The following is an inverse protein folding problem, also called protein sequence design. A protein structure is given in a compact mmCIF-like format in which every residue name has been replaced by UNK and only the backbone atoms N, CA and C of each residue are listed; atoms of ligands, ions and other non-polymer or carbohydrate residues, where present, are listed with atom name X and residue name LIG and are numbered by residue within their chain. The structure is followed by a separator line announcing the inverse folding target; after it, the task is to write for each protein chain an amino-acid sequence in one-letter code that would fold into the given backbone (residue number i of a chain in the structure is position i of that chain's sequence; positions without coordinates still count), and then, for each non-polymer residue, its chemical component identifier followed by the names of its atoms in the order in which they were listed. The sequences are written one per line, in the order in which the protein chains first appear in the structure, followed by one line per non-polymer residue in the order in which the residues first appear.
data_IF_490300238146
#
_entry.id   IF_490300238146
#
_cell.length_a   1.000
_cell.length_b   1.000
_cell.length_c   1.000
_cell.angle_alpha   90.00
_cell.angle_beta   90.00
_cell.angle_gamma   90.00
#
_symmetry.space_group_name_H-M   'P 1'
#
loop_
_entity.id
_entity.type
_entity.pdbx_description
1 polymer ?
#
# COMPACT_ATOMS: atom_id res chain seq x y z
N UNK A 1 -73.53 18.50 39.97
CA UNK A 1 -74.85 17.51 39.32
C UNK A 1 -74.42 18.16 37.89
N UNK A 2 -73.41 17.91 37.44
CA UNK A 2 -73.35 16.82 35.87
C UNK A 2 -73.37 17.50 34.72
N UNK A 3 -72.18 18.17 34.37
CA UNK A 3 -72.28 18.53 32.54
C UNK A 3 -72.12 17.28 31.54
N UNK A 4 -72.63 17.36 30.75
CA UNK A 4 -72.44 15.78 29.92
C UNK A 4 -72.09 16.58 28.76
N UNK A 5 -70.59 16.30 28.50
CA UNK A 5 -70.16 16.54 26.90
C UNK A 5 -69.79 15.37 26.24
N UNK A 6 -70.09 15.34 25.01
CA UNK A 6 -70.79 14.40 23.92
C UNK A 6 -69.08 13.29 23.77
N UNK A 7 -69.74 11.88 23.04
CA UNK A 7 -69.08 10.91 22.58
C UNK A 7 -68.48 11.82 20.90
N UNK A 8 -67.02 11.60 20.65
CA UNK A 8 -66.97 10.89 19.28
C UNK A 8 -65.62 10.33 18.95
N UNK A 9 -65.50 8.90 18.07
CA UNK A 9 -64.79 8.09 17.33
C UNK A 9 -63.53 8.66 16.89
N UNK A 10 -62.06 7.94 17.16
CA UNK A 10 -61.56 7.84 15.83
C UNK A 10 -60.36 6.85 16.29
N UNK A 11 -60.02 5.70 15.82
CA UNK A 11 -58.67 4.60 15.82
C UNK A 11 -57.64 5.05 15.40
N UNK A 12 -56.90 4.48 15.37
CA UNK A 12 -55.26 4.23 14.28
C UNK A 12 -54.95 5.59 13.59
N UNK A 13 -53.46 5.11 13.87
CA UNK A 13 -52.19 5.47 13.10
C UNK A 13 -51.33 5.28 14.07
N UNK A 14 -50.46 3.94 14.07
CA UNK A 14 -49.04 3.62 14.31
C UNK A 14 -47.76 4.81 13.60
N UNK A 15 -47.72 5.84 13.72
CA UNK A 15 -46.88 6.36 13.20
C UNK A 15 -45.51 5.46 13.21
N UNK A 16 -44.89 4.61 12.91
CA UNK A 16 -43.38 4.26 12.73
C UNK A 16 -42.30 4.76 12.61
N UNK A 17 -42.07 5.77 13.50
CA UNK A 17 -40.42 6.77 13.16
C UNK A 17 -39.42 5.90 12.08
N UNK A 18 -39.05 5.72 11.49
CA UNK A 18 -38.26 4.87 10.74
C UNK A 18 -37.00 5.54 10.90
N UNK A 19 -35.86 5.35 11.75
CA UNK A 19 -34.70 5.32 12.34
C UNK A 19 -33.80 5.01 11.24
N UNK A 20 -33.45 6.04 10.18
CA UNK A 20 -32.05 6.15 9.25
C UNK A 20 -31.15 5.48 9.91
N UNK A 21 -30.57 3.94 9.99
CA UNK A 21 -29.28 3.63 10.56
C UNK A 21 -28.62 4.45 9.42
N UNK A 22 -28.05 5.30 9.58
CA UNK A 22 -26.34 5.44 8.72
C UNK A 22 -25.91 4.41 9.15
N UNK A 23 -25.62 3.28 8.22
CA UNK A 23 -24.45 1.99 8.48
C UNK A 23 -23.36 2.80 8.56
N UNK A 24 -22.82 3.33 9.00
CA UNK A 24 -21.18 3.97 8.88
C UNK A 24 -20.35 2.45 9.14
N UNK A 25 -19.92 1.96 8.16
CA UNK A 25 -19.25 0.77 7.69
C UNK A 25 -17.93 1.22 7.83
N UNK A 26 -17.53 0.91 9.24
CA UNK A 26 -16.34 0.99 9.52
C UNK A 26 -15.30 0.10 8.91
N UNK A 27 -14.46 0.51 7.92
CA UNK A 27 -13.46 -0.14 7.38
C UNK A 27 -13.04 -1.30 7.99
N UNK A 28 -12.38 -2.85 7.66
CA UNK A 28 -12.13 -3.57 8.05
C UNK A 28 -10.86 -3.22 8.96
N UNK A 29 -9.56 -2.61 8.36
CA UNK A 29 -8.86 -2.15 9.38
C UNK A 29 -8.71 -1.89 10.57
N UNK A 30 -9.65 -0.79 10.87
CA UNK A 30 -10.46 -0.44 11.85
C UNK A 30 -11.05 -0.99 12.85
N UNK A 31 -11.45 -1.31 12.53
CA UNK A 31 -13.44 -2.55 13.34
C UNK A 31 -12.17 -2.94 14.73
N UNK A 32 -11.18 -3.42 14.90
CA UNK A 32 -10.80 -3.98 16.17
C UNK A 32 -10.75 -5.48 16.18
N UNK A 33 -10.96 -5.91 15.10
CA UNK A 33 -11.08 -7.68 14.73
C UNK A 33 -10.24 -8.16 13.80
N UNK A 34 -9.27 -7.17 12.92
CA UNK A 34 -8.79 -7.63 12.40
C UNK A 34 -7.35 -7.78 11.92
N UNK A 35 -7.04 -8.68 13.06
CA UNK A 35 -5.47 -9.49 13.36
C UNK A 35 -5.45 -10.11 11.69
N UNK A 36 -5.16 -10.21 10.63
CA UNK A 36 -4.90 -10.87 9.42
C UNK A 36 -3.92 -11.91 9.28
N UNK A 37 -4.30 -13.20 9.85
CA UNK A 37 -3.56 -14.32 9.29
C UNK A 37 -3.54 -14.44 7.87
N UNK A 38 -2.13 -14.16 7.67
CA UNK A 38 -1.47 -14.13 6.22
C UNK A 38 -1.19 -15.77 6.00
N UNK A 39 -2.40 -16.43 5.05
CA UNK A 39 -1.88 -17.88 4.45
C UNK A 39 -0.44 -17.91 3.92
N UNK A 40 0.84 -19.03 4.55
CA UNK A 40 1.90 -18.85 3.75
C UNK A 40 1.67 -19.69 2.69
N UNK A 41 0.82 -20.00 1.64
CA UNK A 41 0.72 -20.75 0.66
C UNK A 41 1.45 -19.94 -0.89
N UNK A 42 1.88 -18.95 -0.40
CA UNK A 42 2.47 -18.20 -1.40
C UNK A 42 4.28 -18.16 -1.01
N UNK A 43 4.87 -18.31 -0.03
CA UNK A 43 6.03 -18.64 -0.52
C UNK A 43 6.47 -19.74 -1.28
N UNK A 44 6.66 -19.44 -2.13
CA UNK A 44 7.66 -20.20 -3.12
C UNK A 44 9.06 -20.07 -2.55
N UNK A 45 9.66 -20.96 -1.70
CA UNK A 45 10.78 -20.90 -1.80
C UNK A 45 12.15 -21.19 -2.65
N UNK A 46 11.42 -21.36 -3.95
CA UNK A 46 12.28 -21.78 -5.01
C UNK A 46 12.71 -20.65 -6.09
N UNK A 47 14.09 -20.20 -5.65
CA UNK A 47 15.14 -19.29 -6.45
C UNK A 47 14.57 -19.72 -7.85
N UNK A 48 14.19 -18.05 -8.61
CA UNK A 48 13.97 -18.19 -10.13
C UNK A 48 15.52 -18.05 -11.11
N UNK A 49 15.27 -19.43 -12.02
CA UNK A 49 16.10 -20.15 -12.89
C UNK A 49 17.13 -18.69 -13.66
N UNK A 50 18.29 -19.11 -13.26
CA UNK A 50 18.95 -18.09 -14.10
C UNK A 50 19.26 -17.42 -15.68
N UNK A 51 18.75 -17.14 -16.32
CA UNK A 51 18.66 -17.25 -17.71
C UNK A 51 19.67 -16.31 -17.69
N UNK A 52 20.71 -16.88 -18.71
CA UNK A 52 22.15 -16.53 -19.57
C UNK A 52 21.67 -15.73 -20.45
N UNK A 53 21.88 -14.38 -20.12
CA UNK A 53 22.35 -12.95 -21.25
C UNK A 53 23.85 -12.97 -22.13
N UNK A 54 23.47 -14.11 -22.63
CA UNK A 54 24.40 -14.25 -23.95
C UNK A 54 24.00 -13.05 -25.04
N UNK A 55 24.97 -12.54 -25.31
CA UNK A 55 25.31 -11.10 -25.98
C UNK A 55 25.64 -11.69 -27.55
N UNK A 56 24.75 -10.64 -28.45
CA UNK A 56 24.58 -10.67 -30.39
C UNK A 56 25.17 -9.48 -30.64
N UNK A 57 26.34 -9.34 -30.86
CA UNK A 57 26.44 -7.99 -31.79
C UNK A 57 26.13 -8.29 -33.22
N UNK A 58 25.97 -7.25 -34.02
CA UNK A 58 26.19 -6.91 -35.58
C UNK A 58 24.75 -6.39 -36.11
N UNK A 59 24.63 -5.74 -37.16
CA UNK A 59 26.05 -4.98 -37.81
C UNK A 59 24.97 -3.57 -38.40
N UNK A 60 25.53 -2.52 -38.42
CA UNK A 60 25.17 -1.51 -39.14
C UNK A 60 25.73 -1.82 -40.76
N UNK A 61 24.04 -0.83 -41.70
CA UNK A 61 24.26 -0.32 -42.85
C UNK A 61 23.58 0.67 -43.14
N UNK A 62 24.04 2.13 -43.07
CA UNK A 62 23.91 3.23 -44.34
C UNK A 62 22.26 2.78 -44.64
N UNK A 63 21.73 3.87 -46.01
CA UNK A 63 22.10 5.37 -45.96
C UNK A 63 20.97 6.44 -46.16
N UNK A 64 20.95 7.29 -46.04
CA UNK A 64 20.01 8.84 -46.22
C UNK A 64 19.60 8.32 -47.83
N UNK A 65 18.15 9.24 -47.64
CA UNK A 65 17.65 10.20 -48.53
C UNK A 65 16.80 10.86 -47.84
N UNK A 66 16.72 11.80 -48.19
CA UNK A 66 15.98 13.35 -47.56
C UNK A 66 14.78 13.57 -49.14
N UNK A 67 13.62 13.17 -49.17
CA UNK A 67 12.78 14.28 -50.28
C UNK A 67 11.89 14.94 -49.24
N UNK A 68 12.00 16.09 -49.25
CA UNK A 68 10.38 17.02 -49.45
C UNK A 68 9.74 17.05 -50.44
N UNK A 69 8.86 16.83 -50.72
CA UNK A 69 7.47 17.28 -50.91
C UNK A 69 6.68 17.85 -50.18
N UNK A 70 6.28 19.15 -50.35
CA UNK A 70 5.20 20.22 -50.17
C UNK A 70 4.07 19.33 -50.91
N UNK A 71 2.96 19.24 -50.27
CA UNK A 71 1.67 19.29 -51.05
C UNK A 71 0.84 19.30 -49.72
N UNK A 72 0.11 20.76 -50.25
CA UNK A 72 -1.28 20.98 -49.66
C UNK A 72 -2.11 20.32 -49.98
N UNK A 73 -2.71 19.97 -48.93
CA UNK A 73 -3.97 19.82 -48.92
C UNK A 73 -5.36 20.32 -48.05
N UNK A 74 -6.03 20.97 -47.82
CA UNK A 74 -7.02 21.56 -47.17
C UNK A 74 -7.43 20.74 -46.11
N UNK A 75 -7.35 21.40 -44.26
CA UNK A 75 -7.94 20.78 -43.31
C UNK A 75 -9.11 19.71 -43.58
N UNK A 76 -8.71 18.75 -42.30
CA UNK A 76 -9.58 17.61 -42.30
C UNK A 76 -10.72 18.60 -41.90
N UNK A 77 -11.77 18.43 -41.85
CA UNK A 77 -13.31 18.70 -40.40
C UNK A 77 -12.94 17.87 -39.25
N UNK A 78 -13.58 18.54 -38.33
CA UNK A 78 -13.48 17.61 -37.03
C UNK A 78 -13.60 16.38 -37.00
N UNK A 79 -12.52 15.48 -37.13
CA UNK A 79 -12.62 13.83 -36.52
C UNK A 79 -13.45 13.75 -35.05
N UNK A 80 -13.99 13.13 -35.04
CA UNK A 80 -14.86 12.94 -33.31
C UNK A 80 -13.60 11.44 -33.17
N UNK A 81 -12.48 11.50 -33.17
CA UNK A 81 -11.34 10.49 -33.10
C UNK A 81 -11.45 10.58 -31.75
N UNK A 82 -11.17 9.18 -31.35
CA UNK A 82 -10.39 8.61 -29.88
C UNK A 82 -8.84 8.99 -29.84
N UNK A 83 -8.98 9.52 -28.87
CA UNK A 83 -7.43 9.48 -28.12
C UNK A 83 -6.51 8.64 -27.14
N UNK A 84 -6.03 7.52 -27.89
CA UNK A 84 -5.09 7.18 -27.19
C UNK A 84 -4.32 7.48 -26.21
N UNK A 85 -4.76 7.57 -24.84
CA UNK A 85 -4.01 8.24 -23.86
C UNK A 85 -2.64 7.65 -23.31
N UNK A 86 -2.63 6.26 -23.74
CA UNK A 86 -1.15 5.55 -22.95
C UNK A 86 -0.52 5.08 -24.39
N UNK A 87 -1.02 5.11 -25.58
CA UNK A 87 -0.46 4.52 -26.91
C UNK A 87 -1.18 3.21 -26.70
N UNK A 88 -1.71 2.51 -25.87
CA UNK A 88 -1.82 0.99 -25.82
C UNK A 88 -2.80 0.78 -26.02
N UNK A 89 -4.40 1.22 -26.80
CA UNK A 89 -5.37 1.27 -27.15
C UNK A 89 -6.13 0.97 -25.26
N UNK A 90 -5.68 1.18 -24.16
CA UNK A 90 -6.14 -0.17 -23.55
C UNK A 90 -6.39 1.70 -22.26
N UNK A 91 -6.60 2.82 -22.37
CA UNK A 91 -7.06 3.85 -21.98
C UNK A 91 -7.66 4.90 -22.92
N UNK A 92 -8.76 4.91 -23.41
CA UNK A 92 -9.00 6.29 -24.95
C UNK A 92 -10.29 6.93 -23.97
N UNK A 93 -10.38 8.23 -24.74
CA UNK A 93 -10.88 9.54 -24.82
C UNK A 93 -11.30 9.94 -25.86
N UNK A 94 -12.70 10.17 -25.94
CA UNK A 94 -13.41 10.90 -26.70
C UNK A 94 -14.18 12.29 -26.31
N UNK A 95 -13.52 13.18 -27.08
CA UNK A 95 -14.23 14.25 -26.23
C UNK A 95 -16.09 14.74 -27.18
N UNK A 96 -16.68 15.27 -26.11
CA UNK A 96 -18.30 14.65 -26.48
C UNK A 96 -18.92 16.22 -26.70
N UNK A 97 -18.67 16.85 -25.83
CA UNK A 97 -18.73 18.93 -25.44
C UNK A 97 -17.74 19.49 -25.06
N UNK A 98 -17.06 20.10 -26.46
CA UNK A 98 -15.59 20.80 -26.00
C UNK A 98 -15.43 21.99 -25.52
N UNK A 99 -14.42 22.19 -24.03
CA UNK A 99 -14.10 23.01 -23.04
C UNK A 99 -13.93 24.47 -23.77
N UNK A 100 -13.38 25.26 -22.47
CA UNK A 100 -12.79 26.36 -22.42
C UNK A 100 -11.49 26.49 -22.97
N UNK A 101 -10.93 25.58 -24.14
CA UNK A 101 -9.54 25.39 -24.39
C UNK A 101 -8.38 24.98 -23.40
N UNK A 102 -7.18 24.21 -24.04
CA UNK A 102 -6.16 23.70 -23.48
C UNK A 102 -5.10 24.35 -22.01
N UNK A 103 -5.37 25.56 -22.15
CA UNK A 103 -4.80 26.15 -21.08
C UNK A 103 -5.64 26.45 -19.98
N UNK A 104 -7.07 25.98 -20.21
CA UNK A 104 -8.15 25.66 -19.13
C UNK A 104 -7.53 24.24 -18.20
N UNK A 105 -6.83 23.52 -18.83
CA UNK A 105 -6.66 22.02 -17.76
C UNK A 105 -6.44 22.21 -16.45
N UNK A 106 -6.79 21.53 -15.65
CA UNK A 106 -6.24 20.91 -14.56
C UNK A 106 -5.10 20.46 -14.43
N UNK A 107 -4.22 20.88 -13.50
CA UNK A 107 -2.96 20.95 -13.28
C UNK A 107 -2.77 19.52 -11.94
N UNK A 108 -1.90 18.84 -12.49
CA UNK A 108 -1.32 17.56 -11.08
C UNK A 108 -1.33 18.28 -9.54
N UNK A 109 -2.32 18.22 -8.49
CA UNK A 109 -2.44 18.37 -7.44
C UNK A 109 -3.28 19.61 -7.42
N UNK A 110 -4.17 19.81 -7.83
CA UNK A 110 -5.13 20.94 -7.91
C UNK A 110 -6.44 19.60 -7.76
N UNK A 111 -7.22 20.45 -7.14
CA UNK A 111 -8.91 19.94 -6.32
C UNK A 111 -10.00 20.20 -7.66
N UNK A 112 -10.20 18.81 -7.83
CA UNK A 112 -11.34 18.92 -9.04
C UNK A 112 -12.63 18.13 -8.88
N UNK A 113 -13.60 18.77 -9.73
CA UNK A 113 -14.87 18.79 -9.60
C UNK A 113 -15.71 18.01 -10.71
N UNK A 114 -15.86 16.88 -11.37
CA UNK A 114 -16.62 16.20 -12.09
C UNK A 114 -18.23 15.71 -11.70
N UNK A 115 -18.44 15.81 -13.08
CA UNK A 115 -20.05 14.47 -12.85
C UNK A 115 -19.10 13.85 -13.21
N UNK A 116 -19.86 12.09 -13.11
CA UNK A 116 -19.18 10.88 -13.23
C UNK A 116 -20.73 9.79 -13.72
N UNK A 117 -20.99 9.20 -14.76
CA UNK A 117 -21.41 8.42 -14.92
C UNK A 117 -20.54 7.18 -15.57
N UNK A 118 -20.59 5.70 -14.82
CA UNK A 118 -20.04 5.19 -14.91
C UNK A 118 -20.97 3.49 -15.63
N UNK A 119 -20.70 3.08 -16.86
CA UNK A 119 -21.47 2.18 -17.37
C UNK A 119 -20.05 0.98 -17.70
N UNK A 120 -20.69 -0.56 -17.28
CA UNK A 120 -19.77 -1.40 -17.77
C UNK A 120 -19.65 -1.88 -19.38
N UNK A 121 -18.97 -2.58 -20.15
CA UNK A 121 -19.19 -2.74 -21.33
C UNK A 121 -20.55 -3.39 -21.91
N UNK A 122 -21.69 -4.25 -21.47
CA UNK A 122 -22.59 -3.81 -22.13
C UNK A 122 -23.94 -2.96 -22.17
N UNK A 123 -23.15 -1.45 -21.55
CA UNK A 123 -24.18 -0.68 -21.45
C UNK A 123 -25.12 -0.25 -20.19
N UNK A 124 -24.92 -1.29 -18.87
CA UNK A 124 -25.21 -1.33 -17.45
C UNK A 124 -24.87 -0.09 -16.72
N UNK A 125 -25.61 0.29 -16.32
CA UNK A 125 -25.50 1.44 -15.75
C UNK A 125 -24.91 1.18 -14.30
N UNK A 126 -23.85 1.42 -13.47
CA UNK A 126 -23.10 1.06 -12.44
C UNK A 126 -23.33 2.29 -11.02
N UNK A 127 -22.78 3.02 -11.73
CA UNK A 127 -23.51 4.61 -11.32
C UNK A 127 -23.67 5.87 -11.59
N UNK A 128 -24.03 6.69 -10.91
CA UNK A 128 -24.35 8.01 -11.45
C UNK A 128 -23.95 9.01 -10.27
N UNK A 129 -22.58 9.65 -10.18
CA UNK A 129 -22.22 10.77 -9.21
C UNK A 129 -21.93 12.02 -9.69
N UNK A 130 -23.00 12.99 -9.07
CA UNK A 130 -22.53 14.37 -9.18
C UNK A 130 -21.68 15.21 -8.01
N UNK A 131 -20.43 16.34 -8.89
CA UNK A 131 -19.98 16.61 -7.64
C UNK A 131 -19.05 16.14 -7.32
N UNK A 132 -18.55 15.03 -8.14
CA UNK A 132 -17.23 14.23 -7.50
C UNK A 132 -16.24 14.79 -7.63
N UNK A 133 -15.42 15.12 -5.91
CA UNK A 133 -14.31 16.30 -5.82
C UNK A 133 -13.21 15.31 -5.55
N UNK A 134 -12.02 15.28 -5.99
CA UNK A 134 -10.92 14.69 -5.37
C UNK A 134 -9.73 15.52 -5.58
N UNK A 135 -8.47 15.22 -5.31
CA UNK A 135 -7.12 15.70 -5.73
C UNK A 135 -6.46 15.24 -6.65
N UNK A 136 -6.31 15.90 -7.87
CA UNK A 136 -6.34 15.47 -9.26
C UNK A 136 -4.30 14.87 -9.42
N UNK A 137 -4.29 13.37 -8.99
CA UNK A 137 -2.89 12.51 -9.01
C UNK A 137 -2.66 11.99 -7.79
N UNK A 138 -3.69 11.86 -6.94
CA UNK A 138 -3.36 11.31 -5.57
C UNK A 138 -4.38 9.89 -5.82
N UNK A 139 -4.95 9.69 -6.47
CA UNK A 139 -5.14 8.39 -6.42
C UNK A 139 -6.54 8.29 -5.91
N UNK A 140 -7.10 9.08 -5.42
CA UNK A 140 -8.48 9.18 -4.65
C UNK A 140 -9.72 8.44 -5.87
N UNK A 141 -9.56 7.93 -6.65
CA UNK A 141 -10.32 7.25 -8.17
C UNK A 141 -9.48 6.12 -8.51
N UNK A 142 -10.15 5.97 -9.55
CA UNK A 142 -9.77 4.75 -10.23
C UNK A 142 -8.64 5.44 -11.06
N UNK A 143 -7.59 5.41 -11.65
CA UNK A 143 -6.57 5.67 -12.00
C UNK A 143 -7.02 5.95 -13.70
N UNK A 144 -8.01 5.12 -14.19
CA UNK A 144 -8.60 6.02 -15.48
C UNK A 144 -9.06 7.64 -15.57
N UNK A 145 -9.43 8.02 -14.23
CA UNK A 145 -10.15 9.24 -13.87
C UNK A 145 -8.76 10.31 -13.95
N UNK A 146 -7.93 9.57 -12.68
CA UNK A 146 -6.49 10.39 -12.72
C UNK A 146 -6.03 10.72 -13.80
N UNK A 147 -5.87 10.16 -14.87
CA UNK A 147 -5.00 10.07 -15.71
C UNK A 147 -5.74 10.54 -17.29
N UNK A 148 -7.31 10.45 -17.15
CA UNK A 148 -8.17 11.33 -18.30
C UNK A 148 -8.05 12.86 -17.62
N UNK A 149 -8.95 12.97 -16.95
CA UNK A 149 -8.89 14.40 -16.49
C UNK A 149 -7.81 15.40 -16.14
N UNK A 150 -6.45 15.32 -16.44
CA UNK A 150 -5.74 15.74 -16.60
C UNK A 150 -5.72 16.56 -17.82
N UNK A 151 -6.35 15.69 -19.31
CA UNK A 151 -6.61 15.25 -20.51
C UNK A 151 -7.94 16.59 -21.06
N UNK A 152 -8.67 16.84 -19.71
CA UNK A 152 -10.13 17.83 -20.01
C UNK A 152 -9.97 18.40 -20.29
N UNK A 153 -10.67 19.90 -20.79
CA UNK A 153 -10.63 21.25 -20.44
C UNK A 153 -11.90 21.81 -19.89
N UNK A 154 -11.32 22.67 -19.21
CA UNK A 154 -12.78 23.36 -18.13
C UNK A 154 -14.11 23.44 -18.70
N UNK A 155 -15.01 22.49 -18.26
CA UNK A 155 -16.44 22.71 -18.72
C UNK A 155 -16.34 21.59 -20.28
N UNK A 156 -15.38 20.93 -20.63
CA UNK A 156 -15.44 19.85 -21.39
C UNK A 156 -16.41 18.51 -20.52
N UNK A 157 -17.39 17.55 -21.70
CA UNK A 157 -17.98 16.74 -21.67
C UNK A 157 -17.37 15.32 -22.37
N UNK A 158 -16.23 14.70 -21.93
CA UNK A 158 -16.01 13.21 -22.37
C UNK A 158 -16.28 12.09 -22.16
N UNK A 159 -16.14 10.86 -23.21
CA UNK A 159 -16.27 9.72 -23.09
C UNK A 159 -14.96 8.55 -23.28
N UNK A 160 -15.01 8.00 -21.76
CA UNK A 160 -13.70 7.42 -21.52
C UNK A 160 -13.29 5.86 -21.65
N UNK A 161 -13.28 5.19 -22.51
CA UNK A 161 -13.08 3.52 -22.42
C UNK A 161 -11.94 3.00 -21.81
N UNK A 162 -11.94 2.48 -20.35
CA UNK A 162 -10.62 1.92 -19.87
C UNK A 162 -10.79 0.25 -19.99
N UNK A 163 -9.39 -0.21 -19.68
CA UNK A 163 -10.18 -1.49 -19.63
C UNK A 163 -9.53 -1.01 -18.08
N UNK A 164 -10.01 -2.97 -17.52
CA UNK A 164 -10.29 -3.43 -16.04
C UNK A 164 -9.05 -2.95 -15.23
N UNK A 165 -7.83 -2.77 -15.58
CA UNK A 165 -6.17 -2.56 -14.95
C UNK A 165 -6.38 -0.86 -14.57
N UNK A 166 -7.25 0.28 -15.45
CA UNK A 166 -7.13 1.56 -14.93
C UNK A 166 -8.41 1.71 -13.89
N UNK A 167 -9.11 0.83 -13.97
CA UNK A 167 -10.39 0.93 -13.24
C UNK A 167 -9.99 -0.15 -11.90
N UNK A 168 -11.09 -1.20 -11.39
CA UNK A 168 -11.34 -2.36 -10.47
C UNK A 168 -10.51 -3.21 -10.86
N UNK A 169 -9.60 -3.15 -11.64
CA UNK A 169 -8.55 -4.13 -11.33
C UNK A 169 -9.67 -5.87 -11.63
N UNK A 170 -8.64 -6.67 -11.19
CA UNK A 170 -8.90 -8.64 -11.51
C UNK A 170 -9.89 -8.68 -10.24
N UNK A 171 -10.15 -7.69 -9.05
CA UNK A 171 -10.89 -8.24 -7.94
C UNK A 171 -11.98 -7.24 -8.00
N UNK A 172 -12.43 -6.59 -8.94
CA UNK A 172 -13.46 -5.45 -9.44
C UNK A 172 -13.79 -4.66 -8.06
N UNK A 173 -15.02 -4.56 -8.04
CA UNK A 173 -15.63 -3.73 -7.12
C UNK A 173 -17.11 -4.19 -5.95
N UNK A 174 -17.33 -3.81 -4.77
CA UNK A 174 -18.48 -4.17 -4.74
C UNK A 174 -19.36 -2.79 -4.19
N UNK A 175 -18.36 -1.83 -4.06
CA UNK A 175 -19.25 -0.79 -4.21
C UNK A 175 -18.64 0.56 -4.59
N UNK A 176 -18.58 1.03 -6.00
CA UNK A 176 -19.79 0.45 -7.03
C UNK A 176 -19.47 -1.08 -7.03
N UNK A 177 -20.72 -1.53 -7.57
CA UNK A 177 -20.61 -2.92 -8.15
C UNK A 177 -20.08 -3.38 -9.09
N UNK A 178 -19.36 -3.80 -9.46
CA UNK A 178 -18.25 -3.47 -10.52
C UNK A 178 -17.32 -5.23 -10.63
N UNK A 179 -17.76 -6.33 -11.43
CA UNK A 179 -17.34 -7.45 -11.74
C UNK A 179 -16.08 -7.78 -11.81
N UNK A 180 -15.05 -8.48 -11.80
CA UNK A 180 -13.61 -8.59 -12.12
C UNK A 180 -13.57 -8.79 -13.52
N UNK A 181 -12.47 -7.64 -13.54
CA UNK A 181 -11.71 -7.77 -15.24
C UNK A 181 -12.26 -6.99 -16.23
N UNK A 182 -13.79 -6.49 -15.27
CA UNK A 182 -14.49 -5.76 -16.19
C UNK A 182 -14.14 -4.50 -16.88
N UNK A 183 -14.30 -3.86 -17.97
CA UNK A 183 -14.21 -2.78 -18.51
C UNK A 183 -15.33 -1.46 -18.79
N UNK A 184 -14.49 -0.48 -18.47
CA UNK A 184 -15.85 0.77 -18.14
C UNK A 184 -15.73 1.30 -19.29
N UNK A 185 -16.75 1.99 -19.34
CA UNK A 185 -17.36 3.02 -20.01
C UNK A 185 -17.82 4.21 -18.73
N UNK A 186 -16.73 5.53 -19.39
CA UNK A 186 -17.15 6.68 -18.13
C UNK A 186 -17.35 7.84 -18.92
N UNK A 187 -18.54 8.34 -18.46
CA UNK A 187 -19.10 9.82 -19.03
C UNK A 187 -19.06 10.87 -18.08
N UNK A 188 -17.66 11.62 -18.48
CA UNK A 188 -17.13 12.65 -17.35
C UNK A 188 -17.35 13.88 -17.95
N UNK A 189 -17.95 14.56 -17.29
CA UNK A 189 -17.99 16.44 -17.32
C UNK A 189 -17.16 17.11 -16.15
N UNK A 190 -15.75 17.99 -16.77
CA UNK A 190 -15.04 19.24 -16.05
C UNK A 190 -15.55 20.07 -15.52
N UNK A 191 -16.22 20.04 -14.55
CA UNK A 191 -16.97 21.40 -13.65
C UNK A 191 -16.12 22.29 -13.50
N UNK A 192 -14.81 21.83 -12.01
CA UNK A 192 -14.18 22.93 -11.47
C UNK A 192 -12.58 22.32 -11.49
N UNK A 193 -11.98 23.28 -11.47
CA UNK A 193 -10.38 23.28 -10.86
C UNK A 193 -10.13 24.17 -9.98
N UNK A 194 -9.69 23.86 -8.85
CA UNK A 194 -9.57 25.09 -7.85
C UNK A 194 -7.74 24.44 -6.65
N UNK A 195 -6.99 25.66 -6.66
CA UNK A 195 -5.88 24.97 -6.39
C UNK A 195 -6.23 23.90 -4.39
N UNK A 196 -5.32 23.24 -4.39
CA UNK A 196 -5.37 22.94 -3.36
C UNK A 196 -5.20 23.35 -2.07
N UNK A 197 -5.96 23.12 -0.94
CA UNK A 197 -5.62 24.24 0.17
C UNK A 197 -4.37 23.95 0.55
N UNK A 198 -3.65 25.31 1.18
CA UNK A 198 -2.33 25.34 2.21
C UNK A 198 -2.37 24.82 3.33
N UNK A 199 -1.90 23.67 3.69
CA UNK A 199 -2.08 22.82 4.45
C UNK A 199 -1.52 23.67 6.12
N UNK A 200 -0.94 24.30 6.02
CA UNK A 200 -0.61 25.02 7.03
C UNK A 200 -1.61 26.04 7.50
N UNK A 201 -2.35 26.61 6.69
CA UNK A 201 -3.25 27.58 7.08
C UNK A 201 -4.50 26.73 7.49
N UNK A 202 -4.76 25.57 6.93
CA UNK A 202 -5.89 25.01 7.35
C UNK A 202 -6.36 24.45 8.91
N UNK A 203 -7.48 24.97 9.12
CA UNK A 203 -8.45 24.59 10.38
C UNK A 203 -7.68 23.53 10.65
N UNK A 204 -7.73 22.98 12.36
CA UNK A 204 -7.56 22.05 12.41
C UNK A 204 -8.45 20.63 12.07
N UNK A 205 -9.59 21.24 12.16
CA UNK A 205 -11.01 19.94 12.29
C UNK A 205 -10.80 19.46 10.68
N UNK A 206 -10.63 20.57 9.90
CA UNK A 206 -10.41 20.65 8.43
C UNK A 206 -9.28 19.62 7.82
N UNK A 207 -8.35 20.01 8.48
CA UNK A 207 -6.85 18.64 8.39
C UNK A 207 -7.28 17.61 8.93
N UNK A 208 -7.88 17.78 9.90
CA UNK A 208 -8.65 15.89 10.68
C UNK A 208 -9.15 15.22 9.25
N UNK A 209 -10.68 16.26 9.44
CA UNK A 209 -11.18 15.70 8.13
C UNK A 209 -11.04 15.14 6.23
N UNK A 210 -9.72 16.28 6.25
CA UNK A 210 -8.99 15.95 5.14
C UNK A 210 -8.01 14.25 4.97
N UNK A 211 -7.36 14.21 6.31
CA UNK A 211 -6.64 13.11 6.66
C UNK A 211 -7.49 11.92 7.14
N UNK A 212 -8.46 12.00 7.41
CA UNK A 212 -9.28 11.07 7.54
C UNK A 212 -9.78 10.10 6.09
N UNK A 213 -10.11 11.89 5.42
CA UNK A 213 -10.69 11.31 3.89
C UNK A 213 -9.72 10.33 2.93
N UNK A 214 -8.09 10.98 2.92
CA UNK A 214 -7.63 10.35 2.38
C UNK A 214 -6.85 8.66 3.23
N UNK A 215 -6.97 8.61 4.41
CA UNK A 215 -6.66 7.09 5.03
C UNK A 215 -8.32 6.33 4.49
N UNK A 216 -9.82 7.17 4.47
CA UNK A 216 -10.44 6.19 4.14
C UNK A 216 -10.17 5.40 2.56
N UNK A 217 -10.05 6.54 1.47
CA UNK A 217 -9.27 6.27 0.35
C UNK A 217 -8.55 5.11 0.33
N UNK A 218 -7.31 5.10 1.10
CA UNK A 218 -6.34 3.98 1.47
C UNK A 218 -7.03 2.62 1.74
N UNK A 219 -8.15 2.84 2.40
CA UNK A 219 -8.81 1.58 3.23
C UNK A 219 -9.38 0.93 2.37
N UNK A 220 -10.08 1.57 1.62
CA UNK A 220 -10.97 1.16 0.25
C UNK A 220 -10.05 0.78 -1.21
N UNK A 221 -8.65 1.02 -1.43
CA UNK A 221 -7.56 0.46 -2.13
C UNK A 221 -7.19 -1.01 -1.58
N UNK A 222 -6.89 -0.57 -0.24
CA UNK A 222 -6.50 -2.37 0.53
C UNK A 222 -7.58 -2.93 0.35
N UNK A 223 -8.84 -2.79 0.58
CA UNK A 223 -10.02 -3.87 0.55
C UNK A 223 -9.80 -4.30 -0.88
N UNK A 224 -9.62 -3.50 -1.69
CA UNK A 224 -9.10 -4.03 -2.97
C UNK A 224 -8.11 -4.73 -3.83
N UNK A 225 -7.21 -5.35 -2.31
CA UNK A 225 -5.89 -5.50 -2.84
C UNK A 225 -4.62 -4.86 -3.44
N UNK A 226 -5.23 -3.56 -3.82
CA UNK A 226 -4.46 -2.84 -4.57
C UNK A 226 -3.54 -2.06 -3.19
N UNK A 227 -2.60 -2.54 -2.39
CA UNK A 227 -2.01 -2.17 -1.77
C UNK A 227 -1.18 -1.29 -1.41
N UNK A 228 -0.15 -0.93 -3.08
CA UNK A 228 0.30 0.27 -3.52
C UNK A 228 -0.05 1.65 -3.29
N UNK A 229 -1.32 1.70 -3.62
CA UNK A 229 -2.41 2.81 -4.17
C UNK A 229 -2.93 3.05 -2.49
N UNK A 230 -2.83 2.23 -1.99
CA UNK A 230 -3.44 1.59 -0.07
C UNK A 230 -2.22 2.71 0.45
N UNK A 231 -0.76 2.31 0.35
CA UNK A 231 0.55 3.22 0.62
C UNK A 231 0.64 4.55 0.50
N UNK A 232 -0.08 4.46 -1.04
CA UNK A 232 0.22 6.21 -1.29
C UNK A 232 -0.97 6.95 -0.70
N UNK A 233 -2.00 6.43 -0.67
CA UNK A 233 -3.51 7.87 0.28
C UNK A 233 -2.90 7.44 1.82
N UNK A 234 -2.45 6.27 2.22
CA UNK A 234 -1.57 6.31 3.61
C UNK A 234 -0.81 7.72 3.68
N UNK A 235 0.37 7.78 2.94
CA UNK A 235 1.37 8.67 2.90
C UNK A 235 1.53 9.93 2.85
N UNK A 236 -0.03 10.12 2.16
CA UNK A 236 -0.72 11.56 1.74
C UNK A 236 -1.60 11.96 3.15
N UNK A 237 -1.87 10.59 3.87
CA UNK A 237 -2.62 11.43 5.22
C UNK A 237 -1.83 12.14 6.42
N UNK A 238 -0.89 10.98 6.44
CA UNK A 238 0.50 11.17 7.02
C UNK A 238 0.77 13.13 7.00
N UNK A 239 1.33 13.01 5.59
CA UNK A 239 2.08 14.58 5.37
C UNK A 239 0.95 15.45 5.95
N UNK A 240 -0.78 15.06 5.95
CA UNK A 240 -1.42 16.48 6.08
C UNK A 240 -1.52 16.34 7.60
N UNK A 241 -1.57 14.92 8.63
CA UNK A 241 -1.18 14.87 9.66
C UNK A 241 -0.24 15.42 10.41
N UNK A 242 1.03 15.60 9.63
CA UNK A 242 2.34 15.88 9.82
C UNK A 242 3.12 17.52 9.74
N UNK A 243 2.24 18.30 8.67
CA UNK A 243 2.42 19.36 8.22
C UNK A 243 2.31 20.04 9.30
N UNK A 244 2.95 21.20 9.45
CA UNK A 244 3.40 22.13 10.57
C UNK A 244 2.16 23.20 10.46
N UNK A 245 1.94 23.82 11.51
CA UNK A 245 0.54 24.66 11.50
C UNK A 245 0.71 25.75 11.71
N UNK A 246 0.31 26.70 11.26
CA UNK A 246 0.21 28.08 11.50
C UNK A 246 -0.74 29.04 11.69
N UNK A 247 -1.84 28.03 12.22
CA UNK A 247 -3.28 27.71 12.46
C UNK A 247 -2.96 27.46 14.16
N UNK A 248 -3.45 28.13 15.59
CA UNK A 248 -3.35 27.43 17.14
C UNK A 248 -3.94 26.90 17.07
N UNK A 249 -3.54 25.00 17.67
CA UNK A 249 -4.13 24.13 17.84
C UNK A 249 -3.90 23.77 19.16
N UNK A 250 -5.72 23.34 20.07
CA UNK A 250 -5.20 22.67 20.99
C UNK A 250 -5.28 21.42 21.59
N UNK A 251 -4.39 21.29 22.44
CA UNK A 251 -4.22 20.10 23.12
C UNK A 251 -5.29 18.71 22.55
N UNK A 252 -6.38 19.19 22.97
CA UNK A 252 -7.76 18.10 22.55
C UNK A 252 -7.46 17.93 21.04
N UNK A 253 -7.21 18.44 19.85
CA UNK A 253 -7.21 18.58 18.65
C UNK A 253 -5.94 17.97 17.65
N UNK A 254 -4.65 18.81 18.87
CA UNK A 254 -3.32 17.60 18.42
C UNK A 254 -3.73 16.06 18.97
N UNK A 255 -4.32 15.87 19.92
CA UNK A 255 -4.22 14.58 19.95
C UNK A 255 -5.10 13.84 19.36
N UNK A 256 -6.89 14.53 18.74
CA UNK A 256 -7.09 14.15 17.48
C UNK A 256 -6.33 13.82 16.04
N UNK A 257 -5.99 14.65 16.22
CA UNK A 257 -4.84 14.69 14.95
C UNK A 257 -3.96 13.19 15.27
N UNK A 258 -3.03 13.46 16.26
CA UNK A 258 -2.34 12.23 16.94
C UNK A 258 -2.60 10.60 16.70
N UNK A 259 -4.41 10.63 16.89
CA UNK A 259 -5.11 9.41 16.74
C UNK A 259 -4.73 8.96 15.16
N UNK A 260 -5.97 9.49 14.56
CA UNK A 260 -5.54 9.43 13.21
C UNK A 260 -4.15 9.13 12.62
N UNK A 261 -3.40 9.98 13.21
CA UNK A 261 -1.41 9.90 12.63
C UNK A 261 -1.22 8.07 12.72
N UNK A 262 -1.65 7.39 14.12
CA UNK A 262 -1.47 6.24 14.69
C UNK A 262 -1.96 5.51 13.76
N UNK A 263 -3.28 5.80 13.42
CA UNK A 263 -4.18 4.93 12.59
C UNK A 263 -3.59 4.46 10.83
N UNK A 264 -3.32 5.74 10.92
CA UNK A 264 -2.68 5.68 9.29
C UNK A 264 -1.58 5.01 8.91
N UNK A 265 -0.45 5.43 10.20
CA UNK A 265 0.85 4.07 10.03
C UNK A 265 0.68 2.77 10.06
N UNK A 266 -0.77 2.54 11.31
CA UNK A 266 -0.87 1.14 11.38
C UNK A 266 -1.72 0.34 10.14
N UNK A 267 -2.89 1.53 9.36
CA UNK A 267 -3.12 1.02 8.30
C UNK A 267 -1.74 0.81 7.16
N UNK A 268 -0.76 1.29 7.13
CA UNK A 268 0.45 1.45 6.32
C UNK A 268 1.37 0.49 6.47
N UNK A 269 1.72 -0.13 7.29
CA UNK A 269 2.43 -1.20 8.27
C UNK A 269 1.27 -2.38 7.62
N UNK A 270 0.05 -2.34 7.22
CA UNK A 270 -0.16 -3.62 6.81
C UNK A 270 -0.25 -3.53 5.61
N UNK A 271 -0.55 -2.69 5.01
CA UNK A 271 -0.42 -2.46 3.36
C UNK A 271 1.25 -3.13 3.14
N UNK A 272 1.97 -2.27 3.71
CA UNK A 272 3.42 -2.50 3.31
C UNK A 272 3.71 -4.21 3.60
N UNK A 273 3.71 -4.62 4.76
CA UNK A 273 3.20 -6.23 4.83
C UNK A 273 2.64 -7.00 3.58
N UNK A 274 2.04 -6.17 3.08
CA UNK A 274 0.97 -7.62 2.02
C UNK A 274 2.23 -7.21 0.50
N UNK A 275 2.86 -5.98 0.58
CA UNK A 275 3.96 -5.87 -1.06
C UNK A 275 5.19 -6.12 -0.15
N UNK A 276 5.67 -7.42 0.64
CA UNK A 276 6.77 -7.72 1.42
C UNK A 276 8.06 -6.57 1.46
N UNK A 277 7.56 -5.28 2.14
CA UNK A 277 8.31 -4.65 2.13
C UNK A 277 8.28 -4.04 3.74
N UNK A 278 9.41 -5.03 4.30
CA UNK A 278 9.49 -5.04 5.75
C UNK A 278 10.08 -3.79 6.42
N UNK A 279 11.46 -3.62 5.74
CA UNK A 279 11.82 -2.16 6.82
C UNK A 279 11.15 -1.08 6.32
N UNK A 280 10.21 -1.01 5.70
CA UNK A 280 9.17 -0.17 5.59
C UNK A 280 7.96 -0.26 6.56
N UNK A 281 7.94 -1.21 6.51
CA UNK A 281 6.63 -1.80 7.80
C UNK A 281 7.12 -1.85 8.97
N UNK A 282 8.43 -1.80 9.64
CA UNK A 282 8.68 -2.02 10.75
C UNK A 282 9.18 -0.57 11.25
N UNK A 283 9.52 0.50 10.28
CA UNK A 283 9.35 2.00 10.54
C UNK A 283 8.40 2.45 10.81
N UNK A 284 7.09 2.46 10.40
CA UNK A 284 6.10 2.54 10.27
C UNK A 284 5.32 1.85 11.58
N UNK A 285 5.66 0.39 12.06
CA UNK A 285 5.07 0.26 13.73
C UNK A 285 5.78 0.69 14.75
N UNK A 286 7.16 1.36 14.28
CA UNK A 286 8.21 2.00 15.57
C UNK A 286 7.42 3.07 15.46
N UNK A 287 7.35 3.93 14.43
CA UNK A 287 6.64 5.54 14.71
C UNK A 287 5.31 5.22 15.39
N UNK A 288 4.48 4.12 14.64
CA UNK A 288 3.36 3.93 15.42
C UNK A 288 3.46 4.43 17.43
N UNK A 289 4.51 3.09 17.38
CA UNK A 289 4.53 2.58 19.03
C UNK A 289 5.39 3.86 19.65
N UNK A 290 6.25 4.66 18.97
CA UNK A 290 6.72 5.78 19.75
C UNK A 290 5.37 6.75 20.24
N UNK A 291 4.39 7.23 20.02
CA UNK A 291 3.12 8.01 20.12
C UNK A 291 2.46 6.97 21.29
N UNK A 292 1.88 5.69 20.94
CA UNK A 292 1.08 4.90 21.73
C UNK A 292 2.01 3.25 21.55
N UNK A 293 2.78 3.35 22.81
CA UNK A 293 3.48 2.09 23.47
C UNK A 293 2.78 0.75 23.22
N UNK A 294 1.37 1.04 23.95
CA UNK A 294 0.63 -0.22 23.73
C UNK A 294 -0.17 -0.07 23.31
N UNK A 295 -0.42 0.10 21.81
CA UNK A 295 -0.91 0.08 20.55
C UNK A 295 -1.03 -1.76 20.03
N UNK A 296 -1.95 -2.38 20.14
CA UNK A 296 -1.59 -3.46 20.34
C UNK A 296 -1.50 -3.81 18.62
N UNK A 297 -2.20 -3.43 17.48
CA UNK A 297 -2.14 -3.75 16.55
C UNK A 297 -0.58 -3.31 16.33
N UNK A 298 -0.09 -2.32 16.18
CA UNK A 298 1.38 -2.17 16.14
C UNK A 298 2.32 -3.06 16.59
N UNK A 299 1.77 -3.42 17.78
CA UNK A 299 2.94 -4.49 18.27
C UNK A 299 2.62 -5.93 17.66
N UNK A 300 1.69 -6.14 17.43
CA UNK A 300 1.26 -7.69 17.07
C UNK A 300 2.09 -7.43 15.17
N UNK A 301 1.78 -6.25 14.20
CA UNK A 301 2.32 -5.79 13.05
C UNK A 301 3.52 -6.20 13.23
N UNK A 302 4.36 -5.36 13.97
CA UNK A 302 5.67 -5.69 14.39
C UNK A 302 6.42 -6.73 14.66
N UNK A 303 5.42 -7.67 15.31
CA UNK A 303 6.06 -9.01 15.72
C UNK A 303 6.34 -9.68 14.62
N UNK A 304 5.42 -9.36 13.52
CA UNK A 304 5.19 -10.14 12.42
C UNK A 304 6.34 -10.13 11.62
N UNK A 305 6.36 -8.65 11.39
CA UNK A 305 7.54 -8.22 10.08
C UNK A 305 8.74 -8.65 10.73
N UNK A 306 9.40 -8.92 12.58
CA UNK A 306 10.17 -9.21 13.07
C UNK A 306 10.36 -10.98 12.44
N UNK A 307 9.45 -11.49 12.73
CA UNK A 307 9.21 -12.63 12.84
C UNK A 307 9.29 -13.06 10.61
N UNK A 308 9.12 -12.61 10.01
CA UNK A 308 9.25 -12.54 8.55
C UNK A 308 10.76 -12.04 7.93
N UNK A 309 11.92 -11.40 9.19
CA UNK A 309 13.11 -11.22 9.01
C UNK A 309 13.77 -12.13 9.26
N UNK A 310 12.93 -13.48 10.34
CA UNK A 310 13.92 -13.97 10.59
C UNK A 310 14.29 -13.84 12.22
N UNK A 311 13.99 -12.75 12.98
CA UNK A 311 14.53 -12.27 14.12
C UNK A 311 13.72 -12.71 15.09
N UNK A 312 13.06 -13.74 15.13
CA UNK A 312 12.15 -14.88 15.85
C UNK A 312 12.55 -14.53 17.48
N UNK A 313 13.82 -14.27 18.07
CA UNK A 313 13.86 -13.86 19.44
C UNK A 313 13.01 -12.59 20.02
N UNK A 314 13.38 -11.29 19.16
CA UNK A 314 12.47 -10.10 19.35
C UNK A 314 11.13 -10.11 19.00
N UNK A 315 10.60 -10.86 17.67
CA UNK A 315 9.46 -11.22 17.47
C UNK A 315 8.19 -12.09 18.71
N UNK A 316 8.96 -13.21 19.63
CA UNK A 316 8.56 -13.33 20.54
C UNK A 316 8.23 -12.61 21.66
N UNK A 317 9.47 -11.85 22.02
CA UNK A 317 9.15 -11.15 23.11
C UNK A 317 8.21 -9.68 22.77
N UNK A 318 7.94 -9.14 21.36
CA UNK A 318 7.21 -8.18 21.00
C UNK A 318 5.71 -8.52 20.77
N UNK A 319 5.49 -9.79 20.37
CA UNK A 319 4.10 -10.19 20.54
C UNK A 319 3.71 -10.74 21.99
N UNK A 320 4.57 -11.06 22.63
CA UNK A 320 4.03 -11.65 24.29
C UNK A 320 3.70 -10.06 24.95
N UNK A 321 4.56 -8.72 24.53
CA UNK A 321 4.00 -7.91 25.07
C UNK A 321 2.08 -7.02 24.90
N UNK A 322 2.23 -7.59 23.19
CA UNK A 322 0.74 -7.46 22.92
C UNK A 322 -0.29 -8.18 23.30
N UNK A 323 0.07 -9.68 23.95
CA UNK A 323 -0.20 -10.96 24.50
C UNK A 323 -0.82 -10.53 26.02
N UNK A 324 0.16 -9.37 26.92
CA UNK A 324 -0.33 -8.97 28.12
C UNK A 324 -1.25 -8.13 27.85
N UNK A 325 -1.32 -7.17 26.98
CA UNK A 325 -2.53 -6.20 26.60
C UNK A 325 -3.57 -6.66 26.23
N UNK A 326 -3.57 -8.05 25.48
CA UNK A 326 -5.10 -8.42 24.90
C UNK A 326 -4.75 -10.06 25.27
N UNK A 327 -4.70 -10.95 26.63
CA UNK A 327 -4.12 -12.55 27.14
C UNK A 327 -5.52 -13.35 26.40
N UNK A 328 -6.69 -12.95 26.10
CA UNK A 328 -7.86 -13.85 25.15
C UNK A 328 -7.57 -13.73 23.64
N UNK A 329 -6.54 -12.89 23.19
CA UNK A 329 -6.43 -13.02 21.52
C UNK A 329 -6.39 -14.01 21.03
N UNK A 330 -6.66 -14.69 20.35
CA UNK A 330 -6.86 -16.12 19.65
C UNK A 330 -5.76 -15.76 18.64
N UNK A 331 -5.66 -15.07 17.79
CA UNK A 331 -4.82 -14.72 16.48
C UNK A 331 -3.19 -14.45 17.08
N UNK A 332 -3.10 -13.59 18.09
CA UNK A 332 -1.71 -13.21 18.86
C UNK A 332 -1.28 -15.13 19.37
N UNK A 333 -2.18 -15.75 20.05
CA UNK A 333 -1.60 -17.20 20.85
C UNK A 333 -1.39 -17.98 19.70
N UNK A 334 -1.56 -18.09 18.33
CA UNK A 334 -1.88 -18.80 17.25
C UNK A 334 -0.22 -18.66 16.65
N UNK A 335 0.06 -17.14 16.43
CA UNK A 335 1.13 -16.88 16.12
C UNK A 335 2.37 -17.01 16.78
N UNK A 336 2.18 -16.78 18.03
CA UNK A 336 3.22 -17.20 19.20
C UNK A 336 3.39 -18.95 19.21
N UNK A 337 2.74 -19.65 19.05
CA UNK A 337 2.34 -20.73 19.20
C UNK A 337 3.54 -21.27 17.78
N UNK A 338 3.34 -20.77 16.59
CA UNK A 338 4.31 -21.01 15.30
C UNK A 338 5.71 -20.41 15.50
N UNK A 339 5.32 -18.99 15.86
CA UNK A 339 7.05 -18.55 16.21
C UNK A 339 7.91 -19.25 17.30
N UNK A 340 7.08 -19.85 18.12
CA UNK A 340 7.94 -20.42 19.42
C UNK A 340 8.59 -21.86 18.74
N UNK A 341 7.77 -22.40 17.73
CA UNK A 341 8.27 -23.67 17.08
C UNK A 341 9.04 -23.61 16.18
N UNK A 342 9.05 -21.98 15.33
CA UNK A 342 10.26 -22.39 13.76
C UNK A 342 11.47 -21.80 14.96
N UNK A 343 11.32 -21.16 15.92
CA UNK A 343 12.56 -20.09 17.07
C UNK A 343 13.39 -21.77 17.25
N UNK A 344 12.42 -22.68 17.92
CA UNK A 344 13.10 -24.01 18.43
C UNK A 344 13.58 -24.55 17.59
N UNK A 345 13.20 -25.07 16.54
CA UNK A 345 13.77 -25.65 15.25
C UNK A 345 14.98 -25.06 14.60
N UNK A 346 14.95 -23.43 15.01
CA UNK A 346 16.32 -22.71 14.00
C UNK A 346 17.68 -23.20 15.18
N UNK A 347 16.94 -23.25 16.47
CA UNK A 347 18.19 -22.95 17.50
C UNK A 347 18.63 -24.83 17.98
N UNK A 348 17.97 -25.62 17.56
CA UNK A 348 18.16 -26.81 17.64
C UNK A 348 19.41 -27.07 15.93
N UNK A 349 18.71 -26.49 14.86
CA UNK A 349 19.34 -26.65 13.72
C UNK A 349 21.23 -25.69 14.03
N UNK A 350 20.86 -24.69 14.47
CA UNK A 350 22.08 -24.04 14.95
C UNK A 350 22.96 -24.67 15.64
N UNK A 351 22.57 -25.50 16.89
CA UNK A 351 23.33 -26.12 17.74
C UNK A 351 23.84 -27.79 16.98
N UNK A 352 23.29 -28.19 16.42
CA UNK A 352 23.39 -29.42 15.40
C UNK A 352 24.48 -29.08 14.11
N UNK A 353 24.75 -27.74 13.81
CA UNK A 353 25.74 -27.26 13.15
C UNK A 353 26.87 -26.66 13.55
N UNK A 354 26.80 -26.00 14.76
CA UNK A 354 28.10 -25.89 15.79
C UNK A 354 28.59 -26.48 15.96
N UNK A 355 28.15 -28.04 16.49
CA UNK A 355 28.78 -29.31 17.01
C UNK A 355 29.54 -30.10 15.78
N UNK A 356 28.90 -29.92 14.66
CA UNK A 356 29.65 -30.51 13.40
C UNK A 356 30.85 -29.72 13.13
N UNK A 357 30.75 -28.39 13.37
CA UNK A 357 32.02 -27.74 12.86
C UNK A 357 32.84 -27.48 14.27
N UNK A 358 33.03 -27.49 15.56
CA UNK A 358 33.55 -27.56 16.55
C UNK A 358 33.85 -29.44 16.63
N UNK A 359 33.15 -30.04 16.05
CA UNK A 359 33.17 -31.54 17.17
C UNK A 359 34.56 -32.29 16.09
N UNK A 360 35.39 -31.61 15.55
CA UNK A 360 36.73 -32.49 15.24
C UNK A 360 38.08 -31.34 14.93
N UNK A 361 38.62 -32.24 16.50
CA UNK A 361 39.97 -32.18 16.88
C UNK A 361 40.74 -33.27 16.41
N UNK A 362 40.07 -34.61 15.84
CA UNK A 362 40.68 -35.49 15.90
C UNK A 362 40.99 -35.97 14.09
N UNK A 363 40.74 -35.41 13.47
CA UNK A 363 41.57 -35.79 11.48
C UNK A 363 42.84 -34.99 11.49
N UNK A 364 43.72 -34.53 12.48
CA UNK A 364 44.85 -33.71 11.81
C UNK A 364 46.24 -34.70 12.42
N UNK A 365 45.63 -35.82 13.42
CA UNK A 365 46.82 -36.37 13.60
C UNK A 365 46.38 -38.06 13.68
N UNK A 366 46.58 -38.98 12.49
CA UNK A 366 46.95 -40.38 12.25
C UNK A 366 47.13 -40.79 11.52
N UNK A 367 48.44 -41.08 10.44
CA UNK A 367 48.82 -41.87 9.44
C UNK A 367 49.33 -43.17 9.82
N UNK A 368 48.76 -44.01 8.74
CA UNK A 368 49.68 -45.46 8.59
C UNK A 368 48.33 -47.14 9.51
N UNK A 369 47.87 -47.53 8.76
CA UNK A 369 48.00 -48.82 8.67
C UNK A 369 47.33 -49.73 7.57
N UNK A 370 47.20 -50.04 6.24
CA UNK A 370 46.04 -51.06 6.02
C UNK A 370 45.25 -52.11 6.83
N UNK A 371 44.35 -52.07 5.76
CA UNK A 371 44.37 -53.48 5.15
C UNK A 371 42.52 -53.33 4.73
N UNK A 372 42.49 -54.02 3.32
CA UNK A 372 41.81 -54.04 2.29
C UNK A 372 40.41 -54.78 2.72
N UNK A 373 39.35 -53.75 2.12
CA UNK A 373 38.37 -54.84 1.27
C UNK A 373 37.59 -53.32 0.64
N UNK A 374 37.35 -53.81 -0.66
CA UNK A 374 35.99 -52.90 -1.84
C UNK A 374 34.75 -53.27 -1.65
N UNK A 375 34.24 -51.91 -1.33
CA UNK A 375 33.19 -51.84 -2.26
C UNK A 375 32.63 -50.65 -2.77
N UNK A 376 32.19 -50.18 -3.67
CA UNK A 376 32.51 -48.98 -4.96
C UNK A 376 31.12 -48.71 -4.80
N UNK A 377 30.96 -47.34 -4.54
CA UNK A 377 29.67 -46.39 -5.13
C UNK A 377 30.42 -44.62 -5.07
N UNK A 378 29.97 -44.43 -6.26
CA UNK A 378 30.15 -42.84 -6.29
C UNK A 378 29.30 -42.03 -6.14
N UNK A 379 29.81 -40.86 -5.82
CA UNK A 379 29.01 -39.49 -6.05
C UNK A 379 29.53 -38.98 -5.17
N UNK A 380 30.18 -37.69 -6.45
CA UNK A 380 30.89 -35.72 -6.02
C UNK A 380 30.41 -34.62 -6.29
N UNK A 381 30.49 -34.43 -5.27
CA UNK A 381 30.35 -33.12 -5.51
C UNK A 381 31.08 -32.31 -4.52
N UNK A 382 32.21 -31.50 -5.05
CA UNK A 382 32.97 -30.50 -4.28
C UNK A 382 32.54 -29.32 -4.73
N UNK A 383 32.59 -28.53 -3.66
CA UNK A 383 32.34 -26.53 -3.45
C UNK A 383 33.97 -26.65 -2.98
N UNK A 384 34.19 -25.78 -3.28
CA UNK A 384 35.05 -24.95 -2.93
C UNK A 384 35.45 -24.45 -1.67
N UNK A 385 36.20 -24.41 -0.69
CA UNK A 385 36.58 -23.92 0.50
C UNK A 385 37.29 -22.24 0.72
N UNK A 386 37.66 -21.57 -0.33
CA UNK A 386 37.81 -20.56 -0.81
C UNK A 386 37.48 -18.83 -0.62
N UNK A 387 36.08 -19.12 0.44
CA UNK A 387 35.69 -17.79 1.31
C UNK A 387 34.91 -17.60 2.90
N UNK A 388 35.51 -18.66 3.76
CA UNK A 388 34.94 -18.63 4.80
C UNK A 388 36.24 -18.20 6.04
N UNK A 389 36.90 -17.54 6.03
CA UNK A 389 37.67 -17.24 6.86
C UNK A 389 37.97 -15.27 6.81
N UNK A 390 37.21 -14.76 7.35
CA UNK A 390 36.95 -12.76 7.39
C UNK A 390 36.22 -13.00 7.98
N UNK A 391 36.30 -12.72 9.68
CA UNK A 391 36.20 -12.11 10.64
C UNK A 391 36.68 -12.68 12.02
N UNK A 392 37.28 -13.18 12.75
CA UNK A 392 37.98 -13.00 13.85
C UNK A 392 39.33 -12.94 13.65
N UNK A 393 39.92 -11.65 14.16
CA UNK A 393 40.99 -11.47 15.38
C UNK A 393 41.38 -9.73 15.06
N UNK A 394 40.85 -8.96 15.98
CA UNK A 394 41.49 -8.02 16.67
C UNK A 394 40.96 -7.80 18.09
N UNK A 395 41.48 -8.88 19.19
CA UNK A 395 41.85 -8.32 20.25
C UNK A 395 42.07 -7.16 20.91
N UNK A 396 41.59 -6.53 21.42
CA UNK A 396 42.95 -6.07 22.82
C UNK A 396 43.53 -5.53 22.90
N UNK A 397 44.64 -4.94 22.24
CA UNK A 397 45.81 -4.30 22.81
C UNK A 397 46.31 -2.70 22.06
N UNK A 398 46.11 -1.59 22.52
CA UNK A 398 46.15 -0.46 22.44
C UNK A 398 45.88 0.47 22.87
N UNK A 399 46.69 0.89 24.62
CA UNK A 399 46.20 1.94 25.20
C UNK A 399 47.00 3.38 24.53
N UNK A 400 46.35 4.75 24.94
CA UNK A 400 47.31 6.03 24.53
C UNK A 400 47.20 6.61 23.46
N UNK A 401 46.00 7.49 23.11
CA UNK A 401 46.61 8.52 22.68
C UNK A 401 44.99 9.18 23.11
N UNK A 402 44.94 9.73 24.24
CA UNK A 402 43.82 10.93 24.22
C UNK A 402 44.16 12.08 25.79
N UNK A 403 45.49 12.40 25.70
CA UNK A 403 45.63 13.74 26.32
C UNK A 403 45.97 15.08 25.15
N UNK A 404 45.48 15.91 25.33
CA UNK A 404 45.86 17.06 25.01
C UNK A 404 45.29 17.34 23.05
N UNK A 405 44.11 17.86 23.27
CA UNK A 405 43.96 19.10 22.70
C UNK A 405 42.30 19.67 23.56
N UNK A 406 41.81 20.29 24.50
CA UNK A 406 41.39 21.05 25.61
C UNK A 406 41.44 21.54 26.32
N UNK A 407 42.97 22.73 26.03
CA UNK A 407 43.02 23.69 26.49
C UNK A 407 43.53 24.99 26.22
N UNK A 408 43.34 25.95 25.89
CA UNK A 408 43.60 27.24 25.78
C UNK A 408 44.64 27.49 24.48
N UNK A 409 44.07 27.84 22.96
CA UNK A 409 44.24 29.53 23.06
C UNK A 409 43.14 29.55 21.70
#
# INVERSE_FOLDING_TARGET
MTEIEENMDSSDSHDSVTSGKKSGRTSLLDSGEDFEVLNEEDIDDEPPPLEDAGGGKGKNTDESERTNADTDSDPPGPVEEWLDVLGNDQLKKKVLEEGKGRDSRPQKGQNVKINLKTCLSDGTLVEKQSDLSFTLGDGDVIQALDLTVMLMEMGEKALVQANAKYAYGERGSLEPEVPANEELSLEVELLEASDAPDLELLPPAEKTALAIHKRERGNVHYQRGDYAFAVNSYSIALTITESSSKVDITPEEESELMDVRVKCLNNMAASQLKLDHYDAALKSCVSALEHQPDNIKALFRMGKVLALQGEYAEAIQTLRKALKLEPSNKTIHAELSKLVKKNSEQRGAEQALYKKMLGNPASSSSSSSSSSQKHRAKSSWGLSWKWLFGATAVALGGVALSVVIAARN
#
